data_IF_242110807607
#
_entry.id   IF_242110807607
#
_cell.length_a   1.000
_cell.length_b   1.000
_cell.length_c   1.000
_cell.angle_alpha   90.00
_cell.angle_beta   90.00
_cell.angle_gamma   90.00
#
_symmetry.space_group_name_H-M   'P 1'
#
loop_
_entity.id
_entity.type
_entity.pdbx_description
1 polymer ?
#
# COMPACT_ATOMS: atom_id res chain seq x y z
N UNK A 1 2.60 24.27 18.46
CA UNK A 1 2.85 23.51 17.20
C UNK A 1 1.59 23.02 16.58
N UNK A 2 1.27 23.43 15.20
CA UNK A 2 0.48 23.05 14.34
C UNK A 2 1.16 22.00 13.60
N UNK A 3 0.02 20.99 13.28
CA UNK A 3 0.13 20.00 12.25
C UNK A 3 -0.48 20.14 11.11
N UNK A 4 0.35 20.94 10.16
CA UNK A 4 -0.23 21.27 9.04
C UNK A 4 0.15 19.82 7.79
N UNK A 5 -1.66 19.34 7.30
CA UNK A 5 -1.52 18.70 6.40
C UNK A 5 -0.27 19.03 4.90
N UNK A 6 0.43 18.71 4.77
CA UNK A 6 0.93 19.20 3.71
C UNK A 6 0.35 19.05 2.15
N UNK A 7 0.10 20.27 1.61
CA UNK A 7 0.34 20.51 0.29
C UNK A 7 1.87 21.14 -0.08
N UNK A 8 2.64 20.33 -1.35
CA UNK A 8 3.87 21.49 -1.07
C UNK A 8 3.31 22.95 -1.60
N UNK A 9 4.12 23.28 0.00
CA UNK A 9 4.12 24.64 -0.59
C UNK A 9 5.63 25.24 -1.05
N UNK A 10 5.13 26.02 -1.71
CA UNK A 10 6.26 27.19 -2.82
C UNK A 10 7.33 26.91 -1.69
N UNK A 11 8.92 27.16 -2.43
CA UNK A 11 9.92 26.83 -2.16
C UNK A 11 10.34 28.22 -1.29
N UNK A 12 9.39 29.13 -1.01
CA UNK A 12 9.95 29.83 -0.44
C UNK A 12 10.46 30.15 1.47
N UNK A 13 10.47 28.50 2.05
CA UNK A 13 10.93 28.46 3.31
C UNK A 13 12.55 28.44 3.61
N UNK A 14 13.10 28.91 4.13
CA UNK A 14 14.30 28.53 4.51
C UNK A 14 14.62 27.59 5.34
N UNK A 15 14.62 26.55 4.70
CA UNK A 15 14.82 24.93 5.55
C UNK A 15 16.30 24.93 6.74
N UNK A 16 16.10 25.41 7.83
CA UNK A 16 17.00 25.20 8.49
C UNK A 16 17.14 23.49 9.27
N UNK A 17 18.15 22.94 8.75
CA UNK A 17 18.16 21.61 10.01
C UNK A 17 18.59 22.19 11.11
N UNK A 18 18.02 22.13 12.24
CA UNK A 18 17.96 22.57 12.95
C UNK A 18 18.18 20.82 14.43
N UNK A 19 19.11 20.23 14.23
CA UNK A 19 19.76 19.55 15.15
C UNK A 19 18.87 18.42 15.36
N UNK A 20 19.51 17.66 16.41
CA UNK A 20 18.70 16.33 17.26
C UNK A 20 17.38 17.22 17.81
N UNK A 21 16.25 16.89 17.43
CA UNK A 21 15.20 17.23 18.60
C UNK A 21 14.90 16.05 19.53
N UNK A 22 15.52 16.29 20.70
CA UNK A 22 15.11 15.15 21.86
C UNK A 22 13.64 15.38 22.10
N UNK A 23 12.91 15.03 21.98
CA UNK A 23 11.13 14.33 22.09
C UNK A 23 11.59 13.08 23.43
N UNK A 24 11.54 13.98 24.86
CA UNK A 24 11.52 12.38 26.29
C UNK A 24 12.07 11.38 26.00
N UNK A 25 13.47 11.88 26.23
CA UNK A 25 14.77 11.16 26.13
C UNK A 25 14.60 10.55 25.05
N UNK A 26 13.97 10.09 23.92
CA UNK A 26 14.40 9.39 22.54
C UNK A 26 15.01 10.17 21.46
N UNK A 27 16.17 9.64 21.03
CA UNK A 27 16.82 11.05 19.91
C UNK A 27 15.22 10.43 19.01
N UNK A 28 14.97 11.51 18.15
CA UNK A 28 14.10 11.26 16.61
C UNK A 28 15.07 11.48 15.51
N UNK A 29 16.48 11.53 16.18
CA UNK A 29 17.67 11.41 14.82
C UNK A 29 17.17 12.97 14.43
N UNK A 30 17.56 13.13 13.24
CA UNK A 30 17.69 14.15 12.42
C UNK A 30 15.92 14.65 12.03
N UNK A 31 15.34 15.88 12.75
CA UNK A 31 14.62 16.33 12.24
C UNK A 31 14.41 17.46 11.45
N UNK A 32 13.50 17.39 9.91
CA UNK A 32 13.82 18.89 9.12
C UNK A 32 12.66 19.82 9.93
N UNK A 33 13.15 21.11 10.45
CA UNK A 33 12.26 21.61 10.68
C UNK A 33 12.53 23.02 9.90
N UNK A 34 11.13 23.10 9.74
CA UNK A 34 11.00 24.44 8.77
C UNK A 34 10.12 25.96 9.52
N UNK A 35 10.89 26.99 9.57
CA UNK A 35 11.01 27.68 10.42
C UNK A 35 9.99 28.61 8.85
N UNK A 36 9.01 29.01 9.27
CA UNK A 36 8.02 29.97 8.43
C UNK A 36 7.77 31.74 9.33
N UNK A 37 8.43 32.68 8.62
CA UNK A 37 8.41 33.56 9.37
C UNK A 37 6.99 34.10 9.58
N UNK A 38 6.35 33.77 8.52
CA UNK A 38 4.97 34.15 8.45
C UNK A 38 4.34 33.03 9.35
N UNK A 39 4.32 32.26 9.95
CA UNK A 39 3.51 31.44 11.16
C UNK A 39 3.92 31.88 12.31
N UNK A 40 2.96 32.46 13.21
CA UNK A 40 3.40 32.26 14.50
C UNK A 40 3.82 31.44 15.62
N UNK A 41 3.94 30.60 14.84
CA UNK A 41 4.47 29.12 15.49
C UNK A 41 5.20 28.07 14.51
N UNK A 42 5.94 27.19 15.63
CA UNK A 42 6.72 26.50 15.11
C UNK A 42 5.66 25.16 14.15
N UNK A 43 6.03 24.48 12.73
CA UNK A 43 5.97 23.69 12.82
C UNK A 43 6.20 22.04 12.42
N UNK A 44 6.15 21.06 12.94
CA UNK A 44 6.28 19.67 12.88
C UNK A 44 5.90 19.19 11.67
N UNK A 45 7.36 19.02 10.95
CA UNK A 45 6.61 17.96 9.64
C UNK A 45 5.99 17.01 9.50
N UNK A 46 5.01 16.20 8.52
CA UNK A 46 3.87 15.13 8.49
C UNK A 46 4.99 13.93 9.17
N UNK A 47 6.66 13.68 8.74
CA UNK A 47 7.76 12.88 8.27
C UNK A 47 7.51 12.29 10.09
N UNK A 48 7.21 13.11 11.16
CA UNK A 48 7.07 12.73 12.60
C UNK A 48 6.25 11.72 12.48
N UNK A 49 4.72 11.73 11.83
CA UNK A 49 3.32 10.59 11.79
C UNK A 49 4.45 9.48 11.32
N UNK A 50 5.42 9.20 10.30
CA UNK A 50 5.55 7.88 10.39
C UNK A 50 6.56 7.32 11.06
N UNK A 51 7.44 8.09 12.57
CA UNK A 51 7.79 7.17 13.07
C UNK A 51 7.27 6.80 14.50
N UNK A 52 6.06 7.35 14.77
CA UNK A 52 5.20 7.26 16.10
C UNK A 52 4.14 7.45 16.06
N UNK A 53 3.32 7.62 17.13
CA UNK A 53 1.99 8.08 17.58
C UNK A 53 2.31 9.26 18.00
N UNK A 54 0.83 10.57 17.60
CA UNK A 54 1.26 11.82 18.41
C UNK A 54 -0.08 12.30 19.06
N UNK A 55 -0.02 11.99 20.68
CA UNK A 55 -1.08 12.64 21.09
C UNK A 55 -0.95 13.52 21.60
N UNK A 56 -2.23 14.94 21.37
CA UNK A 56 -2.26 16.42 22.04
C UNK A 56 -3.70 16.07 22.69
N UNK A 57 -2.53 16.69 24.51
CA UNK A 57 -3.12 16.73 25.62
C UNK A 57 -3.99 18.18 25.92
N UNK A 58 -5.11 18.76 25.50
CA UNK A 58 -4.95 20.35 25.28
C UNK A 58 -5.78 20.65 26.64
N UNK A 59 -5.91 20.13 27.22
CA UNK A 59 -5.96 20.20 28.76
C UNK A 59 -4.68 20.88 29.26
N UNK A 60 -3.75 20.41 29.50
CA UNK A 60 -2.22 20.13 29.78
C UNK A 60 -1.25 21.02 28.68
N UNK A 61 -2.12 21.36 27.76
CA UNK A 61 -0.96 22.34 26.62
C UNK A 61 -0.19 21.35 26.36
N UNK A 62 -0.13 19.92 26.56
CA UNK A 62 1.03 18.89 26.22
C UNK A 62 0.58 18.27 24.99
N UNK A 63 2.27 17.46 24.37
CA UNK A 63 2.22 16.97 23.36
C UNK A 63 3.05 15.47 23.90
N UNK A 64 2.41 14.56 23.67
CA UNK A 64 3.25 13.10 23.40
C UNK A 64 3.30 12.35 22.27
N UNK A 65 4.73 12.07 22.32
CA UNK A 65 4.96 11.45 21.08
C UNK A 65 5.35 9.80 21.45
N UNK A 66 4.77 8.70 21.11
CA UNK A 66 5.33 7.25 21.31
C UNK A 66 5.89 6.95 19.98
N UNK A 67 6.86 6.44 19.98
CA UNK A 67 7.99 6.42 18.89
C UNK A 67 7.57 4.83 18.64
N UNK A 68 6.95 4.53 17.45
CA UNK A 68 7.03 2.77 17.33
C UNK A 68 8.40 2.36 17.51
N UNK A 69 8.16 1.46 18.10
CA UNK A 69 9.57 0.54 18.43
C UNK A 69 10.09 0.26 17.13
N UNK A 70 11.09 0.89 16.71
CA UNK A 70 11.64 0.97 15.19
C UNK A 70 12.97 -0.06 15.20
N UNK A 71 12.96 -0.69 16.84
CA UNK A 71 14.08 -1.46 16.81
C UNK A 71 14.25 -2.60 15.96
N UNK A 72 12.86 -2.83 15.39
CA UNK A 72 13.43 -4.02 14.69
C UNK A 72 12.40 -3.94 13.14
N UNK A 73 11.96 -2.58 12.75
CA UNK A 73 11.42 -2.44 11.51
C UNK A 73 12.72 -1.49 10.51
N UNK A 74 13.58 -2.58 10.19
CA UNK A 74 15.01 -2.03 9.48
C UNK A 74 13.99 -2.14 8.05
N UNK A 75 14.40 -1.04 7.12
CA UNK A 75 13.84 -0.46 6.07
C UNK A 75 13.75 -2.21 5.52
N UNK A 76 14.41 -2.95 5.40
CA UNK A 76 15.20 -4.22 5.11
C UNK A 76 13.71 -5.46 5.31
N UNK A 77 13.20 -4.89 5.84
CA UNK A 77 11.80 -6.23 6.22
C UNK A 77 10.77 -6.17 5.45
N UNK A 78 10.60 -4.80 4.49
CA UNK A 78 9.98 -4.36 3.46
C UNK A 78 10.06 -5.13 2.45
N UNK A 79 11.02 -5.64 1.85
CA UNK A 79 11.69 -6.44 0.95
C UNK A 79 11.46 -7.62 1.01
N UNK A 80 11.64 -8.21 2.10
CA UNK A 80 11.79 -9.75 2.50
C UNK A 80 10.02 -10.03 3.08
N UNK A 81 8.96 -9.50 3.34
CA UNK A 81 7.83 -9.84 3.12
C UNK A 81 7.17 -10.43 2.38
N UNK A 82 7.77 -9.68 0.90
CA UNK A 82 6.82 -10.03 -0.10
C UNK A 82 7.05 -11.40 -0.98
N UNK A 83 8.19 -12.43 -0.36
CA UNK A 83 8.10 -13.38 -1.03
C UNK A 83 7.48 -14.90 -0.48
N UNK A 84 6.42 -14.74 1.44
CA UNK A 84 5.72 -15.84 1.32
C UNK A 84 4.28 -15.87 1.25
N UNK A 85 4.01 -16.33 -0.07
CA UNK A 85 2.38 -16.35 -0.27
C UNK A 85 1.71 -17.49 1.00
N UNK A 86 0.58 -16.95 1.81
CA UNK A 86 -0.11 -18.08 2.27
C UNK A 86 -1.07 -17.85 1.86
N UNK A 87 -1.94 -18.84 1.54
CA UNK A 87 -3.00 -19.67 0.97
C UNK A 87 -4.20 -18.93 1.97
N UNK A 88 -5.02 -18.81 1.25
CA UNK A 88 -6.37 -17.80 1.87
C UNK A 88 -6.07 -16.98 2.62
N UNK A 89 -5.25 -16.60 2.29
CA UNK A 89 -4.98 -14.62 2.56
C UNK A 89 -4.56 -14.10 1.39
N UNK A 90 -5.17 -12.69 1.68
CA UNK A 90 -4.43 -11.49 0.10
C UNK A 90 -3.27 -10.50 0.37
N UNK A 91 -2.14 -11.55 -0.14
CA UNK A 91 -0.80 -11.80 -0.44
C UNK A 91 -0.73 -10.24 -0.93
N UNK A 92 -0.06 -9.22 -0.33
CA UNK A 92 0.56 -8.17 -0.78
C UNK A 92 1.73 -8.78 -1.94
N UNK A 93 1.87 -7.93 -3.00
CA UNK A 93 3.15 -8.53 -3.80
C UNK A 93 3.73 -7.25 -4.47
N UNK A 94 5.01 -7.18 -4.92
CA UNK A 94 5.29 -6.25 -5.84
C UNK A 94 6.02 -6.63 -7.36
N UNK A 95 6.22 -5.91 -7.89
CA UNK A 95 6.21 -5.57 -9.47
C UNK A 95 7.16 -6.74 -9.91
N UNK A 96 8.41 -7.34 -8.85
CA UNK A 96 9.35 -8.28 -9.34
C UNK A 96 8.56 -9.58 -9.07
N UNK A 97 8.01 -9.59 -8.46
CA UNK A 97 7.04 -10.90 -7.61
C UNK A 97 6.02 -11.18 -8.93
N UNK A 98 5.42 -10.44 -9.60
CA UNK A 98 4.42 -10.14 -10.61
C UNK A 98 5.03 -10.91 -12.25
N UNK A 99 6.67 -10.01 -12.39
CA UNK A 99 7.42 -10.13 -13.31
C UNK A 99 7.55 -11.76 -13.69
N UNK A 100 8.18 -12.19 -12.12
CA UNK A 100 8.71 -13.53 -12.10
C UNK A 100 7.52 -14.74 -12.19
N UNK A 101 6.39 -14.50 -11.45
CA UNK A 101 5.46 -15.55 -10.88
C UNK A 101 4.32 -15.05 -11.78
N UNK A 102 4.07 -14.35 -12.29
CA UNK A 102 2.19 -13.83 -12.81
C UNK A 102 3.05 -13.65 -14.56
N UNK A 103 3.25 -12.70 -15.03
CA UNK A 103 3.42 -12.04 -16.38
C UNK A 103 5.05 -11.49 -16.70
N UNK A 104 5.81 -11.65 -17.48
CA UNK A 104 6.88 -10.91 -17.98
C UNK A 104 7.00 -10.25 -19.06
N UNK A 105 6.22 -8.78 -18.85
CA UNK A 105 5.85 -8.62 -20.00
C UNK A 105 7.09 -7.36 -20.72
N UNK A 106 8.34 -7.27 -19.99
CA UNK A 106 9.83 -7.34 -20.41
C UNK A 106 10.38 -8.08 -21.72
N UNK A 107 9.58 -9.72 -21.29
CA UNK A 107 10.06 -10.49 -22.35
C UNK A 107 8.84 -11.00 -23.54
N UNK A 108 7.80 -11.10 -22.93
CA UNK A 108 6.72 -11.76 -23.62
C UNK A 108 5.88 -10.55 -23.79
N UNK A 109 5.68 -10.81 -25.17
CA UNK A 109 4.82 -9.96 -26.14
C UNK A 109 3.01 -10.11 -26.33
N UNK A 110 2.95 -11.21 -25.44
CA UNK A 110 1.35 -11.51 -25.22
C UNK A 110 1.56 -12.64 -24.01
N UNK A 111 0.60 -11.90 -23.29
CA UNK A 111 0.19 -12.50 -21.70
C UNK A 111 0.55 -13.89 -21.57
N UNK A 112 1.34 -14.16 -20.76
CA UNK A 112 1.33 -15.75 -21.06
C UNK A 112 1.60 -15.88 -18.85
N UNK A 113 0.77 -16.09 -18.60
CA UNK A 113 0.28 -16.50 -17.31
C UNK A 113 1.59 -17.61 -16.89
N UNK A 114 2.05 -17.65 -16.23
CA UNK A 114 3.12 -18.41 -15.21
C UNK A 114 2.75 -19.40 -14.28
N UNK A 115 1.88 -19.15 -13.82
CA UNK A 115 1.11 -19.82 -12.34
C UNK A 115 0.64 -21.06 -12.71
N UNK A 116 0.17 -22.10 -11.73
CA UNK A 116 -0.37 -23.37 -12.04
C UNK A 116 -1.69 -23.38 -11.33
N UNK A 117 -1.94 -21.97 -11.00
CA UNK A 117 -3.58 -21.71 -10.09
C UNK A 117 -3.81 -20.57 -10.63
N UNK A 118 -5.57 -19.95 -10.92
CA UNK A 118 -5.84 -18.97 -11.00
C UNK A 118 -5.72 -18.23 -10.17
N UNK A 119 -5.81 -16.71 -10.44
CA UNK A 119 -4.95 -15.87 -9.57
C UNK A 119 -6.45 -14.61 -9.56
N UNK A 120 -6.51 -13.98 -8.43
CA UNK A 120 -7.32 -12.54 -8.65
C UNK A 120 -6.09 -11.35 -8.28
N UNK A 121 -5.87 -10.42 -8.28
CA UNK A 121 -4.92 -9.41 -7.79
C UNK A 121 -6.25 -8.46 -7.74
N UNK A 122 -6.25 -7.55 -6.67
CA UNK A 122 -6.11 -6.40 -6.58
C UNK A 122 -5.32 -4.98 -6.55
N UNK A 123 -5.51 -4.36 -7.42
CA UNK A 123 -5.06 -2.55 -7.45
C UNK A 123 -5.82 -2.05 -6.79
N UNK A 124 -4.88 -1.71 -5.52
CA UNK A 124 -5.80 -0.96 -4.38
C UNK A 124 -4.78 0.12 -3.97
N UNK A 125 -5.39 0.68 -3.09
CA UNK A 125 -4.33 2.05 -2.34
C UNK A 125 -4.81 2.51 -1.28
N UNK A 126 -4.30 2.79 0.06
CA UNK A 126 -4.86 3.33 1.12
C UNK A 126 -5.79 4.66 1.25
N UNK A 127 -5.73 5.48 0.45
CA UNK A 127 -6.55 6.52 0.36
C UNK A 127 -7.67 6.05 -0.31
N UNK A 128 -8.05 4.93 -1.04
CA UNK A 128 -9.26 4.73 -1.74
C UNK A 128 -10.33 4.14 -0.54
N UNK A 129 -11.38 4.25 -0.56
CA UNK A 129 -12.34 3.83 0.25
C UNK A 129 -13.20 2.98 0.41
N UNK A 130 -13.43 2.86 -1.62
CA UNK A 130 -13.78 1.90 -2.09
C UNK A 130 -13.50 0.48 -1.74
N UNK A 131 -11.60 0.50 -1.94
CA UNK A 131 -11.00 -0.86 -1.80
C UNK A 131 -10.76 -0.98 -0.41
N UNK A 132 -10.62 -0.29 0.90
CA UNK A 132 -10.91 -0.62 2.24
C UNK A 132 -12.48 -1.43 2.58
N UNK A 133 -13.29 -1.15 1.69
CA UNK A 133 -14.32 -2.02 2.06
C UNK A 133 -14.06 -3.10 0.73
N UNK A 134 -13.73 -3.16 0.29
CA UNK A 134 -13.58 -4.44 -1.04
C UNK A 134 -12.60 -5.69 -0.11
N UNK A 135 -11.43 -5.27 0.79
CA UNK A 135 -10.39 -6.01 1.22
C UNK A 135 -10.88 -6.87 2.11
N UNK A 136 -12.09 -6.80 3.47
CA UNK A 136 -12.32 -7.81 3.96
C UNK A 136 -13.16 -8.78 3.38
N UNK A 137 -13.88 -8.67 2.28
CA UNK A 137 -14.83 -9.26 1.36
C UNK A 137 -13.82 -9.76 0.79
N UNK A 138 -12.74 -9.75 -0.12
CA UNK A 138 -11.43 -10.66 -0.75
C UNK A 138 -11.04 -11.52 0.45
N UNK A 139 -10.79 -11.36 1.36
CA UNK A 139 -10.04 -11.85 2.54
C UNK A 139 -10.75 -13.26 2.98
N UNK A 140 -12.19 -12.70 2.73
CA UNK A 140 -13.20 -14.14 3.25
C UNK A 140 -13.23 -15.01 1.75
N UNK A 141 -13.11 -14.28 0.23
CA UNK A 141 -13.22 -15.23 -0.58
C UNK A 141 -11.75 -15.94 -0.79
N UNK A 142 -10.71 -15.25 -0.08
CA UNK A 142 -9.72 -15.65 -0.11
C UNK A 142 -9.49 -17.06 0.52
N UNK A 143 -9.97 -17.26 1.78
CA UNK A 143 -9.56 -18.39 3.08
C UNK A 143 -11.19 -19.25 1.97
N UNK A 144 -12.40 -18.71 1.56
CA UNK A 144 -13.11 -19.62 0.82
C UNK A 144 -12.57 -20.36 -0.73
N UNK A 145 -11.93 -19.80 -1.19
CA UNK A 145 -11.00 -20.72 -2.51
C UNK A 145 -10.05 -21.08 -2.51
N UNK A 146 -9.60 -20.87 -1.12
CA UNK A 146 -7.87 -21.04 -0.73
C UNK A 146 -6.83 -21.90 -0.99
N UNK A 147 -7.63 -23.44 -1.52
CA UNK A 147 -7.09 -24.35 -2.42
C UNK A 147 -7.19 -24.42 -3.97
N UNK A 148 -7.76 -23.09 -4.79
CA UNK A 148 -8.27 -23.34 -5.94
C UNK A 148 -7.94 -22.26 -6.31
N UNK A 149 -7.94 -20.82 -5.80
CA UNK A 149 -7.71 -19.65 -6.29
C UNK A 149 -6.59 -18.88 -5.49
N UNK A 150 -5.72 -18.28 -6.14
CA UNK A 150 -4.66 -17.27 -5.19
C UNK A 150 -4.97 -15.75 -5.16
N UNK A 151 -4.75 -15.41 -4.24
CA UNK A 151 -5.54 -13.96 -3.99
C UNK A 151 -4.16 -12.93 -3.56
N UNK A 152 -4.11 -11.95 -4.43
CA UNK A 152 -2.93 -11.26 -4.47
C UNK A 152 -3.39 -9.70 -4.68
N UNK A 153 -2.77 -8.91 -3.65
CA UNK A 153 -2.56 -7.41 -3.63
C UNK A 153 -1.93 -6.62 -4.43
N UNK A 154 -1.82 -5.37 -5.05
CA UNK A 154 -0.84 -4.51 -5.69
C UNK A 154 -1.07 -3.05 -4.86
N UNK A 155 -0.32 -2.28 -4.34
CA UNK A 155 -0.19 -0.86 -4.00
C UNK A 155 -0.26 -0.10 -5.49
N UNK A 156 -1.06 0.63 -5.74
CA UNK A 156 -0.79 1.45 -6.82
C UNK A 156 0.07 2.30 -6.65
N UNK A 157 0.44 3.29 -5.29
CA UNK A 157 1.20 4.15 -4.82
C UNK A 157 2.29 3.51 -5.16
N UNK A 158 2.33 2.49 -4.93
CA UNK A 158 3.93 1.72 -4.76
C UNK A 158 4.58 1.33 -5.88
N UNK A 159 3.43 0.34 -6.65
CA UNK A 159 3.91 -0.29 -8.25
C UNK A 159 3.37 0.79 -9.44
N UNK A 160 3.46 1.95 -9.49
CA UNK A 160 3.32 3.21 -10.10
C UNK A 160 3.41 2.10 -12.11
N UNK A 161 4.68 1.43 -12.20
CA UNK A 161 5.15 0.75 -13.14
C UNK A 161 3.23 -0.22 -13.65
N UNK A 162 3.39 -1.08 -12.80
CA UNK A 162 2.37 -2.17 -13.09
C UNK A 162 1.29 -1.66 -13.56
N UNK A 163 1.11 -0.13 -12.75
CA UNK A 163 -0.36 0.02 -13.10
C UNK A 163 -0.45 1.09 -14.36
N UNK A 164 0.80 1.48 -15.12
CA UNK A 164 1.06 2.40 -16.24
C UNK A 164 0.97 0.97 -17.29
N UNK A 165 1.48 0.08 -17.25
CA UNK A 165 1.62 -1.26 -17.95
C UNK A 165 0.28 -2.21 -18.35
N UNK A 166 -0.37 -1.46 -17.32
CA UNK A 166 -2.00 -2.71 -17.64
C UNK A 166 -3.36 -1.38 -17.62
N UNK A 167 -2.60 -0.26 -17.48
CA UNK A 167 -3.88 0.56 -18.04
C UNK A 167 -5.15 0.80 -16.53
N UNK A 168 -4.25 0.51 -15.80
CA UNK A 168 -5.21 0.68 -14.23
C UNK A 168 -5.48 2.28 -14.05
N UNK A 169 -6.42 2.64 -14.45
CA UNK A 169 -6.68 4.23 -14.51
C UNK A 169 -7.88 4.23 -13.08
N UNK A 170 -8.28 3.47 -12.65
CA UNK A 170 -9.39 3.62 -11.40
C UNK A 170 -9.39 2.63 -10.32
N UNK A 171 -9.15 3.04 -9.17
CA UNK A 171 -9.55 1.99 -8.05
C UNK A 171 -11.04 1.60 -7.20
N UNK A 172 -11.17 0.70 -7.25
CA UNK A 172 -10.28 -1.09 -7.05
C UNK A 172 -10.37 -1.30 -8.38
N UNK A 173 -9.34 -1.55 -8.80
CA UNK A 173 -9.31 -2.65 -10.32
C UNK A 173 -8.94 -3.79 -10.26
N UNK A 174 -9.66 -5.22 -10.02
CA UNK A 174 -9.63 -6.50 -10.51
C UNK A 174 -9.12 -7.13 -11.27
N UNK A 175 -7.50 -8.28 -11.43
CA UNK A 175 -7.24 -8.87 -12.15
C UNK A 175 -7.68 -10.37 -12.33
N UNK A 176 -8.98 -11.29 -13.07
CA UNK A 176 -9.07 -12.38 -13.08
C UNK A 176 -8.32 -13.15 -13.67
N UNK A 177 -7.52 -13.96 -13.44
CA UNK A 177 -6.52 -14.66 -14.49
C UNK A 177 -6.22 -16.30 -14.77
N UNK A 178 -7.63 -16.94 -15.55
CA UNK A 178 -7.43 -18.13 -15.42
C UNK A 178 -6.23 -18.82 -15.72
N UNK A 179 -6.02 -20.36 -15.53
CA UNK A 179 -4.82 -21.35 -15.78
C UNK A 179 -4.81 -21.18 -17.58
N UNK A 180 -3.85 -20.86 -18.20
CA UNK A 180 -3.69 -20.64 -19.72
C UNK A 180 -4.57 -19.60 -20.69
N UNK A 181 -4.91 -18.45 -20.18
CA UNK A 181 -5.75 -17.68 -20.54
C UNK A 181 -5.18 -16.26 -20.48
N UNK A 182 -6.56 -15.48 -20.58
CA UNK A 182 -6.01 -14.12 -20.74
C UNK A 182 -6.43 -13.32 -19.36
N UNK A 183 -6.23 -12.12 -18.66
CA UNK A 183 -7.06 -11.50 -17.84
C UNK A 183 -8.45 -10.90 -17.50
N UNK A 184 -9.33 -11.16 -17.24
CA UNK A 184 -10.47 -10.50 -17.55
C UNK A 184 -10.24 -9.47 -16.31
N UNK A 185 -10.45 -8.54 -16.48
CA UNK A 185 -10.71 -7.02 -16.20
C UNK A 185 -11.87 -6.63 -15.74
N UNK A 186 -11.92 -6.30 -13.55
CA UNK A 186 -13.31 -5.57 -13.59
C UNK A 186 -12.70 -4.73 -13.01
N UNK A 187 -13.69 -3.32 -13.17
CA UNK A 187 -12.82 -1.90 -11.98
C UNK A 187 -14.63 -1.54 -11.07
N UNK A 188 -14.00 -1.36 -9.55
CA UNK A 188 -14.93 -0.75 -8.64
C UNK A 188 -15.15 -2.13 -7.82
N UNK A 189 -16.16 -1.90 -6.39
CA UNK A 189 -15.76 -2.58 -5.32
C UNK A 189 -17.11 -3.49 -5.51
N UNK A 190 -17.18 -4.68 -6.27
CA UNK A 190 -18.53 -5.58 -6.04
C UNK A 190 -18.40 -6.71 -5.73
N UNK A 191 -18.57 -6.79 -4.72
CA UNK A 191 -17.86 -8.42 -4.36
C UNK A 191 -18.95 -10.08 -4.82
N UNK A 192 -20.20 -9.50 -4.75
CA UNK A 192 -21.12 -10.67 -5.44
C UNK A 192 -20.76 -10.66 -6.79
N UNK A 193 -20.19 -10.07 -7.79
CA UNK A 193 -19.79 -9.69 -9.03
C UNK A 193 -18.40 -10.45 -9.15
N UNK A 194 -17.43 -10.14 -8.23
CA UNK A 194 -16.54 -10.67 -8.42
C UNK A 194 -16.27 -12.29 -7.77
N UNK A 195 -17.14 -12.56 -7.03
CA UNK A 195 -17.08 -13.53 -6.49
C UNK A 195 -18.11 -15.06 -7.95
N UNK A 196 -18.68 -14.07 -8.88
CA UNK A 196 -19.72 -15.07 -9.69
C UNK A 196 -18.38 -15.32 -10.84
N UNK A 197 -17.58 -13.82 -10.97
CA UNK A 197 -16.16 -13.92 -12.00
C UNK A 197 -15.56 -15.08 -11.81
N UNK A 198 -15.49 -15.19 -10.34
CA UNK A 198 -14.14 -16.93 -9.84
C UNK A 198 -14.90 -17.60 -10.20
N UNK A 199 -15.96 -18.30 -9.78
CA UNK A 199 -16.77 -19.29 -10.05
C UNK A 199 -16.75 -19.60 -11.41
N UNK A 200 -17.43 -18.51 -12.66
CA UNK A 200 -17.70 -19.09 -13.84
C UNK A 200 -16.90 -18.95 -14.95
N UNK A 201 -15.44 -17.84 -14.27
CA UNK A 201 -14.25 -17.77 -15.40
C UNK A 201 -12.66 -18.11 -14.60
N UNK A 202 -13.14 -18.78 -13.53
CA UNK A 202 -11.72 -19.65 -12.90
C UNK A 202 -11.34 -20.75 -12.56
N UNK A 203 -13.10 -21.23 -12.14
CA UNK A 203 -13.05 -22.60 -11.20
C UNK A 203 -13.86 -23.33 -12.36
N UNK A 204 -14.97 -22.90 -13.46
CA UNK A 204 -15.13 -23.78 -14.46
C UNK A 204 -14.10 -24.34 -15.24
N UNK A 205 -14.29 -25.77 -15.27
CA UNK A 205 -13.63 -26.72 -15.80
C UNK A 205 -13.80 -26.92 -17.38
#
# INVERSE_FOLDING_TARGET
>A
IIMTGYKEAEKTSVTKTVGTCNFVKDQLGSVVVSENKNLPRSVLGAEILKRGIISIDYQKQKIYFQPFDLAEVKDDVVEDIATQIVPGKLNPITREYFLEHIYDYRKDKEFVFKGDKPVVIDFWATWCGPCMRLIPELEKMAEKYKDQVLFLKVNADKEKELCTMFNVVALPTLFFIPVGGKPIIDVGAQPEKHEQIIKEQLLKK
#
